data_IF_834127188272
#
_entry.id   IF_834127188272
#
_cell.length_a   1.000
_cell.length_b   1.000
_cell.length_c   1.000
_cell.angle_alpha   90.00
_cell.angle_beta   90.00
_cell.angle_gamma   90.00
#
_symmetry.space_group_name_H-M   'P 1'
#
loop_
_entity.id
_entity.type
_entity.pdbx_description
1 polymer ?
#
# COMPACT_ATOMS: atom_id res chain seq x y z
N UNK A 1 -20.88 15.12 -7.17
CA UNK A 1 -19.63 14.51 -7.92
C UNK A 1 -18.75 14.98 -7.24
N UNK A 2 -17.57 13.67 -7.09
CA UNK A 2 -16.36 13.85 -6.45
C UNK A 2 -15.32 15.08 -6.78
N UNK A 3 -14.57 15.39 -6.15
CA UNK A 3 -14.51 16.68 -6.58
C UNK A 3 -12.70 16.25 -7.47
N UNK A 4 -13.15 16.78 -8.23
CA UNK A 4 -11.88 16.23 -9.63
C UNK A 4 -10.50 16.53 -8.88
N UNK A 5 -9.87 15.07 -9.69
CA UNK A 5 -8.49 14.95 -8.94
C UNK A 5 -7.19 16.37 -9.50
N UNK A 6 -6.77 17.14 -8.72
CA UNK A 6 -5.78 17.94 -9.26
C UNK A 6 -4.59 17.54 -8.43
N UNK A 7 -3.35 18.61 -9.16
CA UNK A 7 -2.19 18.48 -8.97
C UNK A 7 -2.12 18.46 -7.34
N UNK A 8 -2.32 19.11 -6.41
CA UNK A 8 -2.23 18.93 -5.27
C UNK A 8 -2.51 17.94 -4.82
N UNK A 9 -3.66 17.26 -5.20
CA UNK A 9 -4.11 15.89 -4.29
C UNK A 9 -3.46 14.82 -5.02
N UNK A 10 -2.78 15.12 -6.14
CA UNK A 10 -2.00 13.45 -6.35
C UNK A 10 -0.42 14.02 -5.77
N UNK A 11 0.34 14.73 -6.19
CA UNK A 11 1.25 15.44 -4.92
C UNK A 11 1.26 14.56 -2.98
N UNK A 12 -0.29 15.04 -2.94
CA UNK A 12 -0.35 14.61 -1.05
C UNK A 12 -0.73 12.77 -1.43
N UNK A 13 -1.41 12.41 -2.42
CA UNK A 13 -1.24 10.71 -2.35
C UNK A 13 0.18 10.32 -3.12
N UNK A 14 0.99 11.01 -3.49
CA UNK A 14 1.95 10.26 -3.71
C UNK A 14 3.31 10.00 -2.61
N UNK A 15 3.10 11.53 -1.60
CA UNK A 15 3.69 11.47 -0.37
C UNK A 15 3.21 10.12 0.66
N UNK A 16 1.43 9.61 0.56
CA UNK A 16 0.97 8.98 1.37
C UNK A 16 1.40 7.88 1.10
N UNK A 17 1.69 7.27 -0.30
CA UNK A 17 2.32 6.27 -0.87
C UNK A 17 3.77 5.94 -1.39
N UNK A 18 4.42 6.71 -0.59
CA UNK A 18 5.82 7.06 -0.33
C UNK A 18 6.32 7.02 -1.69
N UNK A 19 5.83 7.54 -2.80
CA UNK A 19 6.10 7.88 -4.25
C UNK A 19 7.13 8.79 -4.81
N UNK A 20 8.06 9.16 -5.13
CA UNK A 20 8.65 10.10 -5.73
C UNK A 20 8.14 10.41 -7.15
N UNK A 21 7.50 11.64 -7.40
CA UNK A 21 6.77 11.94 -8.88
C UNK A 21 7.67 12.48 -9.49
N UNK A 22 8.18 12.73 -11.18
CA UNK A 22 9.08 13.16 -11.77
C UNK A 22 8.24 14.57 -12.48
N UNK A 23 8.74 15.23 -12.31
CA UNK A 23 7.71 16.47 -13.55
C UNK A 23 6.99 16.09 -14.70
N UNK A 24 7.71 15.44 -15.17
CA UNK A 24 7.38 14.83 -17.08
C UNK A 24 6.33 13.94 -17.08
N UNK A 25 5.91 13.21 -15.85
CA UNK A 25 4.96 12.15 -15.95
C UNK A 25 3.56 12.32 -15.06
N UNK A 26 4.09 13.15 -14.26
CA UNK A 26 3.17 14.30 -13.22
C UNK A 26 1.75 14.48 -13.77
N UNK A 27 1.76 14.77 -15.43
CA UNK A 27 0.69 15.30 -16.13
C UNK A 27 -0.19 14.04 -16.76
N UNK A 28 0.90 13.15 -17.49
CA UNK A 28 0.25 11.99 -17.81
C UNK A 28 -0.54 11.27 -16.81
N UNK A 29 0.04 11.29 -15.59
CA UNK A 29 -0.55 10.13 -14.26
C UNK A 29 -2.13 11.02 -13.95
N UNK A 30 -1.50 12.65 -13.64
CA UNK A 30 -3.04 13.24 -13.59
C UNK A 30 -4.13 12.91 -14.34
N UNK A 31 -4.29 12.59 -15.90
CA UNK A 31 -4.68 12.29 -16.55
C UNK A 31 -5.26 11.20 -16.62
N UNK A 32 -4.43 10.03 -16.25
CA UNK A 32 -4.48 8.53 -16.69
C UNK A 32 -5.30 8.45 -14.94
N UNK A 33 -5.42 8.77 -13.64
CA UNK A 33 -6.13 8.82 -12.83
C UNK A 33 -7.75 9.27 -12.83
N UNK A 34 -7.71 10.82 -13.40
CA UNK A 34 -9.10 11.40 -14.24
C UNK A 34 -10.12 9.90 -14.55
N UNK A 35 -9.35 9.16 -15.69
CA UNK A 35 -9.63 8.62 -16.66
C UNK A 35 -10.36 7.06 -15.46
N UNK A 36 -9.56 6.92 -14.77
CA UNK A 36 -9.66 5.47 -14.27
C UNK A 36 -11.06 5.80 -13.02
N UNK A 37 -10.97 7.30 -12.15
CA UNK A 37 -12.05 7.54 -11.56
C UNK A 37 -13.53 7.59 -12.19
N UNK A 38 -13.40 8.05 -13.54
CA UNK A 38 -14.65 8.36 -14.50
C UNK A 38 -15.39 7.10 -14.68
N UNK A 39 -14.20 5.95 -15.13
CA UNK A 39 -14.60 4.73 -15.48
C UNK A 39 -15.87 4.16 -13.55
N UNK A 40 -15.32 4.35 -12.75
CA UNK A 40 -15.51 3.92 -11.46
C UNK A 40 -16.91 4.83 -11.39
N UNK A 41 -17.69 5.52 -11.74
CA UNK A 41 -19.01 6.49 -11.48
C UNK A 41 -19.68 5.72 -11.52
N UNK A 42 -19.81 4.56 -13.10
CA UNK A 42 -20.25 3.82 -13.49
C UNK A 42 -21.19 2.97 -12.50
N UNK A 43 -20.15 2.37 -11.59
CA UNK A 43 -20.48 1.53 -10.10
C UNK A 43 -21.49 2.42 -9.53
N UNK A 44 -22.03 3.68 -9.50
CA UNK A 44 -22.86 4.38 -9.26
C UNK A 44 -24.31 4.38 -9.30
N UNK A 45 -24.52 3.57 -10.52
CA UNK A 45 -25.73 3.42 -11.02
C UNK A 45 -26.39 2.04 -10.63
N UNK A 46 -25.60 1.34 -10.10
CA UNK A 46 -26.14 0.16 -9.28
C UNK A 46 -26.67 0.86 -7.95
N UNK A 47 -27.86 0.31 -7.61
CA UNK A 47 -28.58 0.12 -5.98
C UNK A 47 -27.97 -0.87 -4.94
N UNK A 48 -27.34 -0.39 -4.12
CA UNK A 48 -26.93 -1.39 -3.33
C UNK A 48 -27.46 -1.18 -1.52
N UNK A 49 -28.16 -0.49 -1.51
CA UNK A 49 -28.91 0.20 -0.15
C UNK A 49 -29.21 -0.82 0.76
N UNK A 50 -29.37 -2.25 0.22
CA UNK A 50 -29.85 -2.98 1.26
C UNK A 50 -28.20 -3.96 1.04
N UNK A 51 -27.55 -3.83 0.37
CA UNK A 51 -26.32 -5.34 0.49
C UNK A 51 -25.12 -4.58 1.47
N UNK A 52 -25.24 -5.97 1.85
CA UNK A 52 -23.72 -6.33 3.04
C UNK A 52 -22.66 -6.17 1.99
N UNK A 53 -21.35 -5.19 2.32
CA UNK A 53 -20.17 -5.23 1.80
C UNK A 53 -19.57 -6.76 1.82
N UNK A 54 -18.96 -7.07 0.67
CA UNK A 54 -18.31 -8.34 1.01
C UNK A 54 -16.67 -7.93 1.55
N UNK A 55 -16.01 -8.58 2.68
CA UNK A 55 -15.17 -8.28 3.08
C UNK A 55 -13.94 -9.28 2.94
N UNK A 56 -13.91 -10.64 2.68
CA UNK A 56 -13.36 -11.70 2.18
C UNK A 56 -14.15 -12.45 1.39
N UNK A 57 -13.20 -13.59 0.73
CA UNK A 57 -13.70 -14.85 -0.27
C UNK A 57 -13.75 -15.94 0.41
N UNK A 58 -13.29 -16.12 1.76
CA UNK A 58 -13.19 -17.40 2.71
C UNK A 58 -14.39 -17.45 3.62
N UNK A 59 -14.96 -18.02 4.27
CA UNK A 59 -16.06 -18.60 5.26
C UNK A 59 -15.21 -18.54 6.68
N UNK A 60 -13.86 -18.64 6.77
CA UNK A 60 -12.93 -18.82 8.04
C UNK A 60 -13.45 -17.65 9.24
N UNK A 61 -14.24 -18.52 10.16
CA UNK A 61 -14.14 -18.05 11.25
C UNK A 61 -12.72 -18.04 12.36
N UNK A 62 -12.10 -17.12 12.97
CA UNK A 62 -11.56 -17.39 13.74
C UNK A 62 -9.91 -18.21 13.67
N UNK A 63 -8.99 -18.30 12.75
CA UNK A 63 -8.20 -19.34 12.47
C UNK A 63 -6.78 -18.41 13.41
N UNK A 64 -6.62 -19.36 14.67
CA UNK A 64 -6.00 -19.11 15.06
C UNK A 64 -4.66 -19.91 15.33
N UNK A 65 -3.38 -18.77 15.62
CA UNK A 65 -2.17 -19.89 15.85
C UNK A 65 -2.05 -20.18 17.17
N UNK A 66 -1.50 -21.70 17.11
CA UNK A 66 -1.19 -22.33 18.12
C UNK A 66 0.08 -20.92 19.11
N UNK A 67 -0.27 -20.89 20.73
CA UNK A 67 0.65 -20.34 21.79
C UNK A 67 2.04 -21.43 21.79
N UNK A 68 3.19 -21.52 21.03
CA UNK A 68 4.03 -22.56 21.21
C UNK A 68 5.69 -21.55 19.82
N UNK A 69 6.26 -21.83 20.78
CA UNK A 69 7.72 -21.68 20.12
C UNK A 69 8.05 -22.13 18.55
N UNK A 70 8.11 -21.17 17.84
CA UNK A 70 8.36 -21.29 16.26
C UNK A 70 10.09 -21.08 16.37
N UNK A 71 11.22 -21.99 16.90
CA UNK A 71 12.26 -21.44 16.58
C UNK A 71 12.62 -21.05 15.25
N UNK A 72 12.90 -20.29 14.78
CA UNK A 72 13.42 -19.95 13.45
C UNK A 72 14.39 -20.48 13.09
N UNK A 73 15.13 -21.16 12.31
CA UNK A 73 16.89 -20.99 12.03
C UNK A 73 17.35 -20.23 11.93
N UNK A 74 18.79 -20.39 12.31
CA UNK A 74 19.32 -18.97 12.26
C UNK A 74 19.96 -19.00 10.65
N UNK A 75 19.69 -19.93 9.78
CA UNK A 75 20.00 -19.59 8.54
C UNK A 75 18.80 -18.77 7.68
N UNK A 76 17.78 -18.90 8.07
CA UNK A 76 16.42 -18.28 7.52
C UNK A 76 16.75 -16.34 8.21
N UNK A 77 17.16 -16.25 10.02
CA UNK A 77 17.11 -14.54 9.86
C UNK A 77 18.34 -14.44 9.18
N UNK A 78 19.70 -14.79 8.68
CA UNK A 78 20.51 -14.66 8.12
C UNK A 78 19.87 -13.86 6.78
N UNK A 79 19.63 -15.00 6.51
CA UNK A 79 19.43 -14.65 4.87
C UNK A 79 18.53 -13.28 4.48
N UNK A 80 17.87 -13.05 5.85
CA UNK A 80 16.46 -11.79 5.95
C UNK A 80 17.49 -10.68 6.03
N UNK A 81 18.34 -10.49 6.73
CA UNK A 81 19.43 -9.69 7.30
C UNK A 81 20.65 -9.19 5.87
N UNK A 82 21.50 -10.10 5.25
CA UNK A 82 21.89 -10.32 4.41
C UNK A 82 21.02 -9.24 2.92
N UNK A 83 19.48 -9.92 3.25
CA UNK A 83 19.00 -9.11 1.83
C UNK A 83 19.04 -7.62 2.39
N UNK A 84 19.33 -7.04 3.11
CA UNK A 84 19.32 -5.62 3.77
C UNK A 84 19.89 -5.29 3.19
N UNK A 85 19.76 -3.59 1.98
CA UNK A 85 21.04 -2.82 1.49
C UNK A 85 22.20 -2.10 2.46
N UNK A 86 22.10 -2.42 3.60
CA UNK A 86 23.28 -1.44 4.25
C UNK A 86 23.72 -2.44 5.65
N UNK A 87 24.50 -2.38 6.35
CA UNK A 87 24.49 -2.91 7.81
C UNK A 87 25.45 -2.24 8.39
N UNK A 88 25.23 -1.91 9.84
CA UNK A 88 26.75 -1.57 10.65
C UNK A 88 26.45 -1.97 12.18
N UNK A 89 27.37 -2.83 12.54
CA UNK A 89 28.27 -3.58 13.43
C UNK A 89 26.59 -4.62 13.93
N UNK A 90 25.95 -5.15 13.09
CA UNK A 90 24.89 -5.88 13.14
C UNK A 90 23.53 -5.69 13.70
N UNK A 91 23.58 -3.97 12.81
CA UNK A 91 22.27 -3.62 12.81
C UNK A 91 21.55 -3.17 11.54
N UNK A 92 20.42 -2.77 11.19
CA UNK A 92 20.32 -3.05 9.65
C UNK A 92 20.08 -1.02 9.56
N UNK A 93 21.05 -0.76 9.27
CA UNK A 93 21.16 0.63 8.40
C UNK A 93 20.29 1.25 7.80
N UNK A 94 19.73 2.23 8.09
CA UNK A 94 18.68 3.47 7.80
C UNK A 94 19.11 4.70 7.82
N UNK A 95 18.80 5.84 6.90
CA UNK A 95 18.59 7.03 7.16
C UNK A 95 18.15 7.41 8.46
N UNK A 96 18.51 8.41 9.31
CA UNK A 96 17.59 8.61 10.89
C UNK A 96 16.51 9.73 10.50
N UNK A 97 16.38 9.23 10.97
CA UNK A 97 14.38 9.69 11.59
C UNK A 97 14.27 10.77 11.96
N UNK A 98 14.74 11.09 12.82
CA UNK A 98 15.30 13.07 13.14
C UNK A 98 16.10 13.81 12.61
N UNK A 99 16.11 15.17 12.05
CA UNK A 99 16.92 15.92 12.26
C UNK A 99 17.55 16.22 13.64
#
# INVERSE_FOLDING_TARGET
MAAPINKKTLEYLAELSRIELEEKSEEKLLNDLQKILEHFEELKEVDIENIEPMAGGTIEKNVFREDKENPKSEVQTSKLTNAFPDEEKGYLKVPPIFE
#
